data_IF_142695803634
#
_entry.id   IF_142695803634
#
_cell.length_a   1.000
_cell.length_b   1.000
_cell.length_c   1.000
_cell.angle_alpha   90.00
_cell.angle_beta   90.00
_cell.angle_gamma   90.00
#
_symmetry.space_group_name_H-M   'P 1'
#
loop_
_entity.id
_entity.type
_entity.pdbx_description
1 polymer ?
#
# COMPACT_ATOMS: atom_id res chain seq x y z
N UNK A 1 13.59 -11.95 14.96
CA UNK A 1 13.50 -10.79 14.28
C UNK A 1 14.85 -10.74 14.64
N UNK A 2 15.75 -10.88 13.06
CA UNK A 2 17.28 -9.83 13.02
C UNK A 2 16.74 -8.66 12.76
N UNK A 3 17.84 -7.35 13.20
CA UNK A 3 18.01 -5.81 12.92
C UNK A 3 17.64 -5.81 11.56
N UNK A 4 18.07 -6.29 10.52
CA UNK A 4 17.99 -6.11 8.95
C UNK A 4 16.53 -6.47 8.63
N UNK A 5 16.01 -7.12 9.06
CA UNK A 5 14.63 -7.70 9.41
C UNK A 5 13.65 -6.60 9.55
N UNK A 6 13.65 -6.15 10.83
CA UNK A 6 13.30 -5.38 11.45
C UNK A 6 13.39 -3.50 10.26
N UNK A 7 14.91 -3.42 10.16
CA UNK A 7 14.82 -2.04 9.74
C UNK A 7 14.22 -2.28 8.40
N UNK A 8 13.64 -3.56 7.18
CA UNK A 8 12.90 -3.71 6.58
C UNK A 8 11.88 -3.26 6.13
N UNK A 9 11.32 -3.67 7.73
CA UNK A 9 9.82 -3.59 8.42
C UNK A 9 9.78 -2.24 8.25
N UNK A 10 10.36 -1.49 8.92
CA UNK A 10 10.16 0.01 8.58
C UNK A 10 10.59 0.54 7.57
N UNK A 11 11.33 0.20 7.20
CA UNK A 11 11.10 0.92 5.42
C UNK A 11 9.78 0.14 4.22
N UNK A 12 9.25 -0.69 4.98
CA UNK A 12 7.82 -0.79 3.87
C UNK A 12 6.95 -0.12 4.73
N UNK A 13 7.01 -0.21 5.84
CA UNK A 13 5.72 0.85 6.57
C UNK A 13 5.87 1.94 6.20
N UNK A 14 7.27 2.62 6.00
CA UNK A 14 7.44 4.09 5.67
C UNK A 14 7.17 4.14 4.13
N UNK A 15 7.23 3.49 3.67
CA UNK A 15 7.09 3.70 1.88
C UNK A 15 5.17 3.34 1.86
N UNK A 16 4.84 2.49 2.46
CA UNK A 16 3.38 2.55 2.25
C UNK A 16 2.55 3.71 2.83
N UNK A 17 2.91 4.46 4.02
CA UNK A 17 2.42 5.49 4.46
C UNK A 17 2.37 6.81 3.71
N UNK A 18 3.91 6.80 2.86
CA UNK A 18 3.75 7.37 1.86
C UNK A 18 2.73 7.55 0.51
N UNK A 19 2.64 6.14 0.21
CA UNK A 19 1.92 5.53 -0.83
C UNK A 19 0.21 6.02 -0.71
N UNK A 20 0.07 5.75 0.97
CA UNK A 20 -1.63 6.28 0.79
C UNK A 20 -1.75 7.16 0.92
N UNK A 21 -0.86 8.13 1.89
CA UNK A 21 -0.73 9.68 1.77
C UNK A 21 -0.74 10.51 0.56
N UNK A 22 -0.19 10.28 -0.28
CA UNK A 22 -0.53 10.05 -1.52
C UNK A 22 -1.59 9.91 -2.19
N UNK A 23 -1.98 8.61 -2.99
CA UNK A 23 -3.58 8.61 -3.10
C UNK A 23 -4.66 9.07 -2.04
N UNK A 24 -4.53 9.41 -1.04
CA UNK A 24 -5.75 9.99 -0.44
C UNK A 24 -5.43 11.82 -0.81
N UNK A 25 -4.45 12.27 -0.97
CA UNK A 25 -3.70 13.41 -1.27
C UNK A 25 -4.34 13.87 -2.54
N UNK A 26 -4.08 13.12 -3.50
CA UNK A 26 -4.55 12.87 -5.18
C UNK A 26 -6.49 12.55 -4.99
N UNK A 27 -7.20 12.70 -4.12
CA UNK A 27 -8.66 12.30 -4.37
C UNK A 27 -8.88 10.64 -4.49
N UNK A 28 -7.98 10.14 -5.33
CA UNK A 28 -7.96 8.18 -5.24
C UNK A 28 -8.11 7.67 -4.21
N UNK A 29 -8.89 7.87 -2.82
CA UNK A 29 -9.23 7.45 -1.76
C UNK A 29 -10.04 8.18 -0.88
N UNK A 30 -10.62 7.49 -0.39
CA UNK A 30 -11.91 8.01 0.41
C UNK A 30 -11.35 8.02 1.87
N UNK A 31 -11.10 9.58 2.58
CA UNK A 31 -10.94 9.85 3.64
C UNK A 31 -11.08 9.21 4.92
N UNK A 32 -12.22 8.04 4.47
CA UNK A 32 -13.11 7.35 5.82
C UNK A 32 -12.42 6.13 5.80
N UNK A 33 -11.46 5.85 4.94
CA UNK A 33 -10.70 4.55 5.11
C UNK A 33 -9.84 4.65 6.38
N UNK A 34 -10.66 3.78 7.69
CA UNK A 34 -9.86 3.76 8.72
C UNK A 34 -8.87 2.00 9.28
N UNK A 35 -8.95 1.34 8.21
CA UNK A 35 -8.43 0.23 8.17
C UNK A 35 -7.45 0.07 6.54
N UNK A 36 -6.54 -0.79 6.47
CA UNK A 36 -5.54 -1.08 5.67
C UNK A 36 -6.18 -1.73 4.57
N UNK A 37 -7.26 -3.16 5.03
CA UNK A 37 -8.38 -3.62 4.44
C UNK A 37 -9.31 -3.30 3.36
N UNK A 38 -9.83 -1.83 3.76
CA UNK A 38 -10.71 -1.48 3.07
C UNK A 38 -10.09 -0.48 2.05
N UNK A 39 -8.73 0.13 2.50
CA UNK A 39 -7.96 0.60 1.22
C UNK A 39 -7.38 -0.03 0.31
N UNK A 40 -6.68 -1.43 0.27
CA UNK A 40 -6.35 -2.72 -0.37
C UNK A 40 -7.30 -3.10 -1.28
N UNK A 41 -9.35 -3.19 -0.67
CA UNK A 41 -10.46 -3.58 -1.49
C UNK A 41 -10.30 -2.78 -2.69
N UNK A 42 -10.53 -1.22 -1.96
CA UNK A 42 -10.48 -0.46 -2.96
C UNK A 42 -9.68 0.06 -3.91
N UNK A 43 -8.24 -0.75 -4.11
CA UNK A 43 -7.30 -0.35 -4.74
C UNK A 43 -7.00 -1.54 -5.57
N UNK A 44 -8.06 -2.18 -5.42
CA UNK A 44 -7.83 -4.15 -6.13
C UNK A 44 -5.82 -3.97 -6.17
N UNK A 45 -5.33 -3.94 -5.34
CA UNK A 45 -3.77 -4.03 -5.28
C UNK A 45 -3.46 -5.60 -5.17
N UNK A 46 -2.28 -6.20 -5.60
CA UNK A 46 -2.02 -7.57 -5.51
C UNK A 46 -2.04 -7.67 -4.37
N UNK A 47 -0.96 -8.94 -4.33
CA UNK A 47 -0.58 -10.23 -3.05
C UNK A 47 0.05 -8.84 -1.61
N UNK A 48 0.53 -7.90 -2.00
CA UNK A 48 2.09 -7.26 -0.99
C UNK A 48 0.97 -6.15 -1.63
N UNK A 49 0.38 -5.47 -1.97
CA UNK A 49 -0.40 -4.07 -1.72
C UNK A 49 0.09 -2.94 -2.50
N UNK A 50 1.03 -1.86 -1.80
CA UNK A 50 1.35 -1.19 -2.33
C UNK A 50 3.39 -1.23 -2.35
N UNK A 51 3.53 -2.46 -2.23
CA UNK A 51 4.71 -2.77 -2.04
C UNK A 51 5.53 -2.93 -3.33
N UNK A 52 6.15 -2.30 -4.23
CA UNK A 52 6.97 -2.10 -5.65
C UNK A 52 8.52 -4.00 -5.41
N UNK A 53 8.02 -4.02 -6.47
CA UNK A 53 9.13 -5.50 -7.39
C UNK A 53 10.31 -5.47 -6.31
N UNK A 54 10.76 -4.15 -6.16
CA UNK A 54 11.85 -3.57 -5.49
C UNK A 54 11.82 -4.15 -4.22
N UNK A 55 10.84 -4.19 -3.46
CA UNK A 55 10.75 -4.15 -2.12
C UNK A 55 10.67 -5.81 -1.70
N UNK A 56 9.82 -6.58 -2.83
CA UNK A 56 8.95 -7.94 -2.70
C UNK A 56 10.59 -8.51 -2.73
N UNK A 57 11.35 -8.35 -3.83
CA UNK A 57 12.45 -9.26 -3.89
C UNK A 57 13.16 -9.26 -3.05
N UNK A 58 13.77 -8.36 -2.30
CA UNK A 58 14.76 -8.47 -0.87
C UNK A 58 13.93 -9.03 0.14
N UNK A 59 12.36 -8.86 0.75
CA UNK A 59 11.59 -9.40 1.10
C UNK A 59 11.51 -10.96 1.65
N UNK A 60 11.48 -11.75 0.15
CA UNK A 60 11.23 -13.19 -0.29
C UNK A 60 12.50 -13.81 0.79
N UNK A 61 13.97 -12.75 0.65
CA UNK A 61 15.24 -13.27 0.65
C UNK A 61 15.33 -12.97 2.11
N UNK A 62 14.96 -12.08 2.62
CA UNK A 62 15.24 -12.02 4.32
C UNK A 62 14.45 -12.99 4.97
N UNK A 63 12.80 -12.75 4.65
CA UNK A 63 12.29 -14.04 5.25
C UNK A 63 11.57 -14.90 4.11
N UNK A 64 12.66 -16.23 4.47
CA UNK A 64 12.77 -17.50 3.50
C UNK A 64 11.21 -18.49 4.17
N UNK A 65 11.03 -19.00 3.34
CA UNK A 65 9.75 -19.82 3.45
C UNK A 65 10.38 -20.81 4.27
N UNK A 66 9.24 -21.76 5.37
CA UNK A 66 9.93 -22.49 6.45
C UNK A 66 9.89 -23.88 5.34
N UNK A 67 10.60 -24.91 5.96
CA UNK A 67 10.13 -26.41 5.05
C UNK A 67 9.09 -26.67 5.21
N UNK A 68 8.62 -27.48 3.43
CA UNK A 68 7.36 -27.28 3.49
C UNK A 68 5.73 -26.55 3.86
N UNK A 69 6.18 -25.52 3.83
CA UNK A 69 5.11 -24.19 3.65
C UNK A 69 5.23 -23.52 2.32
N UNK A 70 4.01 -23.00 2.13
CA UNK A 70 3.65 -22.32 0.28
C UNK A 70 4.47 -21.51 0.35
N UNK A 71 4.88 -21.41 -1.34
CA UNK A 71 5.67 -20.04 -1.52
C UNK A 71 5.35 -18.72 -1.12
N UNK A 72 6.20 -17.95 -0.18
CA UNK A 72 6.33 -16.58 -0.16
C UNK A 72 5.47 -16.40 1.26
N UNK A 73 5.37 -17.47 2.30
CA UNK A 73 4.83 -17.36 3.26
C UNK A 73 5.45 -16.63 4.17
N UNK A 74 7.06 -16.91 4.24
CA UNK A 74 7.81 -16.51 5.08
C UNK A 74 7.40 -14.77 5.28
N UNK A 75 7.72 -14.09 3.97
CA UNK A 75 7.25 -12.96 3.37
C UNK A 75 5.65 -12.58 3.61
N UNK A 76 5.11 -13.45 3.67
CA UNK A 76 3.28 -13.08 4.20
C UNK A 76 3.29 -12.80 5.23
N UNK A 77 4.39 -13.53 6.30
CA UNK A 77 4.44 -13.47 7.78
C UNK A 77 4.83 -12.36 8.12
N UNK A 78 5.96 -11.80 7.50
CA UNK A 78 6.06 -10.38 7.81
C UNK A 78 5.45 -9.57 7.33
N UNK A 79 4.69 -9.84 6.55
CA UNK A 79 3.85 -8.45 5.64
C UNK A 79 2.84 -7.70 6.37
N UNK A 80 1.90 -9.37 6.90
CA UNK A 80 0.83 -8.99 8.34
C UNK A 80 1.30 -7.92 9.35
N UNK A 81 2.69 -8.02 9.72
CA UNK A 81 2.82 -6.93 10.56
C UNK A 81 2.94 -5.69 9.76
N UNK A 82 3.76 -5.54 8.60
CA UNK A 82 3.44 -4.11 8.12
C UNK A 82 2.19 -3.85 8.02
N UNK A 83 0.78 -4.70 7.61
CA UNK A 83 -0.46 -4.18 7.79
C UNK A 83 -1.07 -4.22 9.15
N UNK A 84 -0.59 -4.50 10.12
CA UNK A 84 -0.63 -4.46 11.82
C UNK A 84 -0.63 -2.91 12.18
N UNK A 85 0.78 -2.93 11.61
CA UNK A 85 1.33 -1.17 11.43
C UNK A 85 0.42 -0.27 11.06
N UNK A 86 0.10 -0.56 10.06
CA UNK A 86 -0.40 0.44 9.04
C UNK A 86 -1.98 0.80 9.39
N UNK A 87 -2.60 -0.28 10.33
CA UNK A 87 -3.90 -0.36 11.23
C UNK A 87 -4.04 0.25 11.84
N UNK A 88 -3.06 0.68 12.93
CA UNK A 88 -2.86 0.95 13.59
C UNK A 88 -2.45 2.36 13.84
N UNK A 89 -2.21 3.33 12.38
CA UNK A 89 -1.52 4.07 11.94
C UNK A 89 -2.83 4.87 11.25
N UNK A 90 -3.60 4.54 10.60
CA UNK A 90 -4.64 5.41 9.65
C UNK A 90 -5.93 5.79 10.62
N UNK A 91 -6.56 5.28 11.59
CA UNK A 91 -7.30 6.11 12.81
C UNK A 91 -6.86 7.71 12.97
N UNK A 92 -5.04 7.26 13.21
CA UNK A 92 -4.82 8.76 13.36
C UNK A 92 -3.87 9.35 12.01
N UNK A 93 -4.13 9.09 10.88
CA UNK A 93 -3.76 10.09 9.87
C UNK A 93 -5.08 10.43 9.53
N UNK A 94 -4.86 11.90 9.31
CA UNK A 94 -5.31 13.22 8.99
C UNK A 94 -4.60 14.11 7.96
N UNK A 95 -5.18 13.91 7.05
CA UNK A 95 -5.24 14.95 5.90
C UNK A 95 -5.47 16.43 5.86
N UNK A 96 -4.92 17.38 6.26
CA UNK A 96 -4.92 18.86 6.06
C UNK A 96 -6.05 19.32 5.19
N UNK A 97 -7.13 19.96 5.23
CA UNK A 97 -7.95 19.95 4.10
C UNK A 97 -7.27 20.81 2.96
N UNK A 98 -6.43 21.53 3.19
CA UNK A 98 -6.00 22.84 1.77
C UNK A 98 -4.32 21.50 0.81
N UNK A 99 -4.40 19.98 1.66
CA UNK A 99 -3.27 19.38 0.59
C UNK A 99 -4.21 18.35 -0.23
N UNK A 100 -5.10 18.06 -0.04
CA UNK A 100 -6.30 17.70 -1.11
C UNK A 100 -6.39 18.06 -2.47
N UNK A 101 -5.98 17.59 -3.36
CA UNK A 101 -5.58 17.96 -4.96
C UNK A 101 -6.83 17.07 -5.46
N UNK A 102 -7.73 17.50 -6.16
CA UNK A 102 -8.33 16.61 -7.18
C UNK A 102 -7.96 16.33 -8.39
N UNK A 103 -7.66 15.42 -8.79
CA UNK A 103 -7.72 15.09 -10.37
C UNK A 103 -8.22 16.01 -11.27
N UNK A 104 -7.93 16.74 -11.96
CA UNK A 104 -8.66 17.18 -13.53
C UNK A 104 -9.96 16.29 -13.64
N UNK A 105 -10.96 15.95 -14.15
CA UNK A 105 -12.14 15.55 -14.74
C UNK A 105 -11.31 14.98 -15.85
N UNK A 106 -11.49 13.53 -16.20
CA UNK A 106 -11.15 13.58 -17.52
C UNK A 106 -12.00 14.13 -18.81
N UNK A 107 -10.38 14.48 -19.57
CA UNK A 107 -12.00 15.14 -20.92
C UNK A 107 -13.04 14.15 -21.49
N UNK A 108 -13.64 14.54 -21.66
CA UNK A 108 -15.11 14.11 -22.38
C UNK A 108 -14.48 13.53 -23.96
N UNK A 109 -15.15 12.33 -24.12
CA UNK A 109 -14.12 11.61 -25.38
C UNK A 109 -14.59 12.52 -26.45
N UNK A 110 -13.55 12.81 -27.51
CA UNK A 110 -13.80 13.53 -28.85
C UNK A 110 -14.49 12.70 -29.61
N UNK A 111 -16.13 13.67 -29.65
CA UNK A 111 -16.85 12.73 -30.41
C UNK A 111 -16.61 12.70 -32.27
N UNK A 112 -16.28 11.37 -32.25
CA UNK A 112 -15.79 10.86 -33.74
C UNK A 112 -17.12 11.41 -34.18
N UNK A 113 -16.55 12.37 -35.55
CA UNK A 113 -17.89 13.24 -36.19
C UNK A 113 -18.32 11.97 -36.71
N UNK A 114 -19.72 11.84 -36.69
CA UNK A 114 -20.30 10.82 -37.52
C UNK A 114 -20.88 11.03 -39.23
N UNK A 115 -20.20 10.07 -40.15
CA UNK A 115 -19.92 10.61 -41.66
C UNK A 115 -21.72 11.26 -42.28
#
# INVERSE_FOLDING_TARGET
>A
MTAVQQMFLEWCIGYMKFRIADAMSVGLMSLEAERYDALWTMLQKGRYGFLCDDMIEPGRRLFPDAPNASEGSGLDAAYELVCTALDDWLPSFIIPPGQVSFLPDPEPPEDEPAA
#
